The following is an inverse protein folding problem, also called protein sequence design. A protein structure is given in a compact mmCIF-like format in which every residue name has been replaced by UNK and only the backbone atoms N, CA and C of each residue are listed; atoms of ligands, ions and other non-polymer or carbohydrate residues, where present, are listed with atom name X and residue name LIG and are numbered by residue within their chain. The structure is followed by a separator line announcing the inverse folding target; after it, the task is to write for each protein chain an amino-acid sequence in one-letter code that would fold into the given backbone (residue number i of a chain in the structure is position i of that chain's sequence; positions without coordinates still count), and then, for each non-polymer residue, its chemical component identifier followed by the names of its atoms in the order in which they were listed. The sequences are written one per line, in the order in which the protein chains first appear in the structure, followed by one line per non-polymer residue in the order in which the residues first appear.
data_IF_516562733060
#
_entry.id   IF_516562733060
#
_cell.length_a   1.000
_cell.length_b   1.000
_cell.length_c   1.000
_cell.angle_alpha   90.00
_cell.angle_beta   90.00
_cell.angle_gamma   90.00
#
_symmetry.space_group_name_H-M   'P 1'
#
loop_
_entity.id
_entity.type
_entity.pdbx_description
1 polymer ?
#
# COMPACT_ATOMS: atom_id res chain seq x y z
N UNK A 1 13.32 -0.45 -48.91
CA UNK A 1 12.96 -1.23 -47.62
C UNK A 1 12.00 -1.02 -46.42
N UNK A 2 12.99 -1.03 -45.20
CA UNK A 2 13.21 -1.36 -44.24
C UNK A 2 12.55 0.47 -43.84
N UNK A 3 13.18 1.27 -44.57
CA UNK A 3 12.75 2.96 -44.18
C UNK A 3 11.15 3.23 -44.42
N UNK A 4 10.89 2.87 -45.69
CA UNK A 4 9.47 2.91 -46.16
C UNK A 4 8.68 2.19 -44.75
N UNK A 5 8.69 0.96 -44.39
CA UNK A 5 8.03 0.41 -43.61
C UNK A 5 7.81 0.85 -42.44
N UNK A 6 9.08 1.57 -41.60
CA UNK A 6 8.93 2.42 -40.42
C UNK A 6 8.08 3.21 -40.54
N UNK A 7 7.76 4.66 -41.83
CA UNK A 7 7.65 5.80 -41.92
C UNK A 7 5.99 5.60 -42.20
N UNK A 8 5.97 4.07 -42.71
CA UNK A 8 3.91 3.88 -42.60
C UNK A 8 3.51 3.63 -41.38
N UNK A 9 4.36 2.83 -40.43
CA UNK A 9 3.27 2.38 -39.28
C UNK A 9 3.64 3.66 -37.91
N UNK A 10 4.32 4.98 -38.41
CA UNK A 10 5.00 6.13 -37.85
C UNK A 10 3.24 6.92 -38.20
N UNK A 11 2.99 7.01 -39.45
CA UNK A 11 1.93 7.26 -40.21
C UNK A 11 0.73 6.94 -39.70
N UNK A 12 0.54 5.35 -39.69
CA UNK A 12 -0.82 4.92 -39.03
C UNK A 12 -1.40 4.90 -37.82
N UNK A 13 -0.11 5.24 -36.87
CA UNK A 13 -0.41 5.77 -35.31
C UNK A 13 -1.11 7.09 -35.44
N UNK A 14 -0.22 8.15 -35.62
CA UNK A 14 -0.91 9.63 -36.19
C UNK A 14 -1.56 9.48 -36.78
N UNK A 15 -2.34 9.26 -38.00
CA UNK A 15 -3.25 9.44 -39.07
C UNK A 15 -4.39 8.21 -37.74
N UNK A 16 -4.89 7.04 -37.46
CA UNK A 16 -5.35 6.78 -36.63
C UNK A 16 -6.17 7.56 -35.42
N UNK A 17 -4.64 8.05 -34.68
CA UNK A 17 -5.24 9.08 -33.41
C UNK A 17 -5.89 10.56 -33.33
N UNK A 18 -5.91 10.60 -35.01
CA UNK A 18 -6.35 11.93 -35.23
C UNK A 18 -8.09 11.46 -35.92
N UNK A 19 -8.40 10.01 -35.85
CA UNK A 19 -9.76 9.62 -37.05
C UNK A 19 -10.50 8.46 -36.14
N UNK A 20 -9.67 7.65 -35.40
CA UNK A 20 -10.80 6.73 -34.64
C UNK A 20 -9.09 6.48 -33.26
N UNK A 21 -9.47 6.46 -32.11
CA UNK A 21 -8.67 5.86 -31.20
C UNK A 21 -8.01 4.54 -31.41
N UNK A 22 -6.75 4.13 -31.42
CA UNK A 22 -6.11 2.95 -31.82
C UNK A 22 -6.48 2.41 -30.07
N UNK A 23 -6.77 1.52 -30.22
CA UNK A 23 -6.48 0.54 -28.99
C UNK A 23 -5.04 0.45 -28.47
N UNK A 24 -5.53 0.29 -27.24
CA UNK A 24 -3.62 0.23 -26.59
C UNK A 24 -3.25 -0.90 -26.99
N UNK A 25 -4.18 -2.21 -26.83
CA UNK A 25 -3.01 -3.28 -27.43
C UNK A 25 -2.51 -3.44 -28.93
N UNK A 26 -2.63 -2.29 -29.68
CA UNK A 26 -2.84 -2.24 -31.07
C UNK A 26 -1.01 -1.09 -31.29
N UNK A 27 -1.52 -0.31 -30.30
CA UNK A 27 -0.13 0.52 -29.93
C UNK A 27 0.70 0.15 -29.15
N UNK A 28 0.91 -0.66 -28.12
CA UNK A 28 2.38 -1.25 -27.72
C UNK A 28 2.22 -1.57 -28.83
N UNK A 29 2.29 -2.81 -29.77
CA UNK A 29 2.46 -3.54 -30.87
C UNK A 29 3.15 -3.07 -31.90
N UNK A 30 2.30 -1.99 -32.33
CA UNK A 30 2.80 -0.83 -32.61
C UNK A 30 4.56 -0.47 -32.68
N UNK A 31 4.32 0.06 -31.09
CA UNK A 31 5.52 0.63 -30.92
C UNK A 31 7.02 -0.80 -30.34
N UNK A 32 6.59 -1.92 -29.92
CA UNK A 32 7.38 -2.93 -30.06
C UNK A 32 7.83 -3.52 -31.41
N UNK A 33 6.93 -3.27 -32.50
CA UNK A 33 7.79 -2.97 -34.14
C UNK A 33 8.68 -2.37 -34.17
N UNK A 34 8.25 -0.90 -34.01
CA UNK A 34 9.42 0.08 -34.12
C UNK A 34 10.87 0.07 -33.37
N UNK A 35 10.31 -0.60 -32.18
CA UNK A 35 11.76 -0.71 -31.29
C UNK A 35 12.43 -2.16 -31.68
N UNK A 36 11.58 -3.42 -32.24
CA UNK A 36 12.35 -4.24 -33.08
C UNK A 36 13.56 -3.81 -34.14
N UNK A 37 12.66 -2.94 -35.34
CA UNK A 37 13.43 -2.31 -36.00
C UNK A 37 14.56 -0.95 -35.82
N UNK A 38 15.03 -1.65 -34.31
CA UNK A 38 16.01 -0.50 -33.64
C UNK A 38 15.57 1.07 -33.65
N UNK A 39 14.27 1.44 -33.44
CA UNK A 39 13.85 3.19 -33.33
C UNK A 39 14.29 2.75 -31.60
N UNK A 40 14.57 4.15 -31.03
CA UNK A 40 14.54 4.29 -29.68
C UNK A 40 13.14 4.89 -28.92
N UNK A 41 13.06 4.54 -27.64
CA UNK A 41 11.89 4.77 -27.14
C UNK A 41 11.53 6.71 -27.56
N UNK A 42 12.46 6.90 -27.15
CA UNK A 42 12.75 8.70 -27.47
C UNK A 42 12.07 9.33 -28.64
N UNK A 43 12.73 8.44 -29.78
CA UNK A 43 12.69 8.49 -31.32
C UNK A 43 11.12 8.08 -31.89
N UNK A 44 10.64 7.07 -30.94
CA UNK A 44 9.49 6.88 -31.01
C UNK A 44 8.45 7.59 -31.12
N UNK A 45 8.53 8.11 -29.24
CA UNK A 45 7.63 9.21 -28.60
C UNK A 45 7.55 10.58 -28.99
N UNK A 46 8.96 11.35 -29.55
CA UNK A 46 9.09 12.25 -30.86
C UNK A 46 8.36 12.22 -31.99
N UNK A 47 8.09 11.13 -32.68
CA UNK A 47 7.54 11.11 -34.28
C UNK A 47 6.38 10.55 -33.91
N UNK A 48 5.18 9.84 -32.26
CA UNK A 48 4.20 9.91 -32.45
C UNK A 48 3.17 10.89 -31.61
N UNK A 49 3.86 11.78 -30.93
CA UNK A 49 3.71 12.91 -30.46
C UNK A 49 3.12 12.54 -28.84
N UNK A 50 3.54 11.07 -28.56
CA UNK A 50 3.82 10.01 -27.18
C UNK A 50 4.67 10.70 -25.93
N UNK A 51 4.09 10.76 -24.66
CA UNK A 51 5.00 10.86 -24.01
C UNK A 51 6.29 9.66 -24.03
N UNK A 52 7.20 10.02 -23.68
CA UNK A 52 8.55 8.65 -23.62
C UNK A 52 8.58 7.96 -22.36
N UNK A 53 7.50 8.48 -21.35
CA UNK A 53 7.30 6.99 -20.45
C UNK A 53 6.58 6.02 -20.65
N UNK A 54 5.34 6.45 -21.33
CA UNK A 54 3.89 6.20 -22.13
C UNK A 54 4.91 4.68 -23.17
N UNK A 55 5.39 5.79 -23.70
CA UNK A 55 6.57 4.64 -24.66
C UNK A 55 7.09 3.59 -24.13
N UNK A 56 7.67 3.62 -23.12
CA UNK A 56 8.43 2.55 -22.29
C UNK A 56 7.83 1.75 -21.58
N UNK A 57 6.57 2.12 -21.10
CA UNK A 57 5.70 1.38 -20.22
C UNK A 57 5.09 0.53 -21.28
N UNK A 58 5.03 1.03 -22.44
CA UNK A 58 3.53 0.19 -23.64
C UNK A 58 5.10 -0.89 -24.18
N UNK A 59 6.56 -0.74 -24.08
CA UNK A 59 7.38 -1.69 -24.55
C UNK A 59 7.54 -2.69 -23.70
N UNK A 60 7.25 -2.20 -22.35
CA UNK A 60 7.77 -3.48 -21.09
C UNK A 60 6.07 -4.45 -21.46
N UNK A 61 5.23 -3.41 -21.45
CA UNK A 61 3.26 -4.70 -21.40
C UNK A 61 4.59 -5.76 -22.99
N UNK A 62 4.35 -5.07 -24.15
CA UNK A 62 4.67 -5.45 -25.15
C UNK A 62 5.75 -7.10 -24.92
N UNK A 63 6.77 -7.00 -23.87
CA UNK A 63 7.39 -8.27 -23.35
C UNK A 63 6.85 -9.21 -23.15
N UNK A 64 5.64 -8.71 -22.40
CA UNK A 64 4.78 -10.05 -21.85
C UNK A 64 3.67 -10.33 -22.45
N UNK A 65 4.00 -11.71 -22.69
CA UNK A 65 2.78 -12.02 -23.90
C UNK A 65 1.51 -12.10 -22.99
N UNK A 66 1.27 -12.50 -21.49
CA UNK A 66 -0.04 -12.38 -20.52
C UNK A 66 -0.23 -11.03 -20.46
N UNK A 67 0.32 -9.91 -20.22
CA UNK A 67 -0.63 -9.14 -20.37
C UNK A 67 -0.81 -8.38 -21.55
N UNK A 68 -0.16 -8.39 -22.64
CA UNK A 68 -0.45 -8.65 -24.09
C UNK A 68 -1.84 -9.00 -24.17
N UNK A 69 -1.96 -10.23 -23.77
CA UNK A 69 -3.20 -11.45 -24.44
C UNK A 69 -4.48 -10.42 -23.41
N UNK A 70 -3.93 -9.52 -22.60
CA UNK A 70 -5.23 -9.00 -21.19
C UNK A 70 -5.69 -7.81 -22.14
N UNK A 71 -4.97 -7.21 -22.74
CA UNK A 71 -5.28 -5.88 -23.12
C UNK A 71 -6.01 -6.10 -24.60
N UNK A 72 -5.78 -7.40 -25.07
CA UNK A 72 -6.75 -7.79 -26.27
C UNK A 72 -7.96 -8.13 -25.95
N UNK A 73 -8.35 -8.69 -24.73
CA UNK A 73 -9.63 -9.49 -24.58
C UNK A 73 -10.56 -8.21 -23.16
N UNK A 74 -9.38 -7.30 -22.77
CA UNK A 74 -9.95 -6.52 -21.85
C UNK A 74 -9.85 -5.01 -22.32
N UNK A 75 -10.43 -3.99 -22.09
CA UNK A 75 -10.25 -2.40 -22.39
C UNK A 75 -9.87 -2.06 -21.09
N UNK A 76 -8.59 -2.17 -21.39
CA UNK A 76 -7.11 -1.54 -19.98
C UNK A 76 -6.88 -0.13 -20.65
N UNK A 77 -6.24 0.59 -19.60
CA UNK A 77 -5.57 1.66 -20.31
C UNK A 77 -4.12 1.25 -19.91
N UNK A 78 -3.17 2.00 -20.87
CA UNK A 78 -1.84 1.51 -20.44
C UNK A 78 -1.07 1.62 -19.37
N UNK A 79 -1.54 2.47 -18.08
CA UNK A 79 -1.13 2.40 -16.55
C UNK A 79 -1.55 1.47 -16.50
N UNK A 80 -2.72 0.90 -16.28
CA UNK A 80 -3.26 -0.19 -15.65
C UNK A 80 -2.37 -1.81 -15.95
N UNK A 81 -1.91 -1.55 -17.36
CA UNK A 81 -1.32 -2.59 -17.73
C UNK A 81 0.05 -2.73 -17.37
N UNK A 82 0.80 -1.56 -17.38
CA UNK A 82 1.46 -1.36 -16.36
C UNK A 82 2.06 -1.83 -15.25
N UNK A 83 1.13 -1.77 -14.36
CA UNK A 83 0.54 -2.66 -13.28
C UNK A 83 0.76 -3.93 -13.04
N UNK A 84 -0.38 -4.78 -14.12
CA UNK A 84 -0.33 -5.95 -13.88
C UNK A 84 1.06 -6.73 -14.29
N UNK A 85 2.02 -6.34 -14.67
CA UNK A 85 3.39 -6.69 -14.80
C UNK A 85 4.06 -6.53 -13.71
N UNK A 86 4.27 -5.89 -12.74
CA UNK A 86 3.97 -6.32 -11.44
C UNK A 86 3.68 -7.78 -10.76
N UNK A 87 3.00 -7.94 -11.20
CA UNK A 87 2.47 -9.14 -10.71
C UNK A 87 2.41 -10.49 -11.76
N UNK A 88 3.30 -10.43 -12.41
CA UNK A 88 3.67 -11.55 -13.69
C UNK A 88 3.55 -13.10 -13.20
N UNK A 89 3.99 -13.04 -12.31
CA UNK A 89 4.06 -14.50 -11.45
C UNK A 89 3.27 -14.75 -10.59
N UNK A 90 1.77 -13.48 -10.18
CA UNK A 90 0.93 -14.61 -9.47
C UNK A 90 -0.91 -14.15 -10.31
N UNK A 91 -1.24 -15.16 -10.73
CA UNK A 91 -2.14 -15.05 -11.39
C UNK A 91 -3.40 -14.82 -10.59
N UNK A 92 -3.49 -14.83 -9.58
CA UNK A 92 -4.80 -14.69 -8.86
C UNK A 92 -4.87 -12.65 -8.30
N UNK A 93 -3.76 -12.73 -8.44
CA UNK A 93 -3.53 -10.78 -8.44
C UNK A 93 -3.92 -10.25 -9.64
N UNK A 94 -3.15 -10.89 -10.55
CA UNK A 94 -3.99 -10.23 -11.92
C UNK A 94 -5.08 -10.13 -12.02
N UNK A 95 -5.81 -11.47 -11.59
CA UNK A 95 -7.45 -12.11 -12.07
C UNK A 95 -8.42 -10.76 -10.81
N UNK A 96 -8.11 -10.44 -10.22
CA UNK A 96 -8.04 -9.34 -8.89
C UNK A 96 -8.21 -8.05 -10.05
N UNK A 97 -7.21 -8.03 -10.66
CA UNK A 97 -7.03 -6.55 -10.96
C UNK A 97 -7.89 -6.34 -12.30
N UNK A 98 -7.89 -7.39 -13.23
CA UNK A 98 -8.53 -7.35 -14.62
C UNK A 98 -9.74 -6.98 -14.04
N UNK A 99 -10.35 -7.92 -12.97
CA UNK A 99 -11.97 -7.59 -12.72
C UNK A 99 -12.00 -6.39 -12.08
N UNK A 100 -11.46 -5.67 -11.45
CA UNK A 100 -11.42 -4.50 -11.04
C UNK A 100 -11.53 -3.34 -11.94
N UNK A 101 -10.37 -3.44 -12.88
CA UNK A 101 -10.43 -3.01 -13.86
C UNK A 101 -11.72 -2.77 -14.74
N UNK A 102 -11.96 -3.99 -14.77
CA UNK A 102 -13.54 -3.92 -15.58
C UNK A 102 -14.43 -3.40 -14.85
N UNK A 103 -14.71 -3.31 -13.88
CA UNK A 103 -16.01 -3.40 -13.07
C UNK A 103 -16.43 -2.47 -12.12
N UNK A 104 -14.92 -1.66 -11.66
CA UNK A 104 -14.74 -1.01 -10.79
C UNK A 104 -13.30 -0.20 -10.84
N UNK A 105 -13.18 0.68 -12.28
CA UNK A 105 -11.63 0.90 -12.53
C UNK A 105 -11.25 1.97 -11.41
N UNK A 106 -11.88 2.88 -10.98
CA UNK A 106 -11.99 3.57 -9.78
C UNK A 106 -11.03 3.59 -8.78
N UNK A 107 -10.90 1.97 -8.03
CA UNK A 107 -10.67 0.90 -7.18
C UNK A 107 -9.26 0.15 -7.34
N UNK A 108 -9.34 0.39 -8.82
CA UNK A 108 -8.35 -0.27 -9.45
C UNK A 108 -6.27 0.25 -8.52
N UNK A 109 -6.49 1.25 -8.04
CA UNK A 109 -5.03 1.66 -7.59
C UNK A 109 -4.73 1.02 -6.47
N UNK A 110 -6.43 1.36 -5.11
CA UNK A 110 -6.65 1.01 -3.81
C UNK A 110 -6.31 -0.69 -3.84
N UNK A 111 -6.84 -1.92 -4.74
CA UNK A 111 -6.73 -2.69 -5.06
C UNK A 111 -5.20 -3.18 -5.46
N UNK A 112 -4.65 -3.02 -6.01
CA UNK A 112 -2.96 -2.84 -6.69
C UNK A 112 -2.06 -2.04 -5.56
N UNK A 113 -2.51 -1.28 -4.85
CA UNK A 113 -1.65 -0.76 -3.61
C UNK A 113 -1.62 -2.05 -2.13
N UNK A 114 -3.08 -2.72 -2.24
CA UNK A 114 -3.15 -3.64 -1.22
C UNK A 114 -2.50 -4.96 -1.87
N UNK A 115 -2.26 -5.13 -3.00
CA UNK A 115 -1.93 -6.46 -3.51
C UNK A 115 -0.23 -6.14 -3.18
N UNK A 116 0.22 -5.16 -3.57
CA UNK A 116 1.52 -4.56 -3.10
C UNK A 116 2.01 -4.78 -1.76
N UNK A 117 1.41 -4.53 -0.58
CA UNK A 117 1.23 -4.50 0.53
C UNK A 117 1.40 -6.00 1.47
N UNK A 118 0.38 -6.69 0.67
CA UNK A 118 0.22 -8.49 0.70
C UNK A 118 1.46 -8.61 0.46
N UNK A 119 2.15 -8.73 -0.63
CA UNK A 119 3.36 -8.93 -1.57
C UNK A 119 4.32 -8.67 -0.86
N UNK A 120 4.78 -7.21 -0.23
CA UNK A 120 5.93 -6.58 0.31
C UNK A 120 5.34 -7.60 1.66
N UNK A 121 4.60 -7.49 2.15
CA UNK A 121 4.86 -8.52 3.92
C UNK A 121 4.87 -10.14 3.92
N UNK A 122 4.59 -10.73 2.87
CA UNK A 122 5.16 -12.14 2.51
C UNK A 122 6.16 -12.55 2.01
N UNK A 123 6.88 -11.27 1.63
CA UNK A 123 8.26 -11.41 1.47
C UNK A 123 9.08 -10.90 2.62
N UNK A 124 8.30 -10.42 3.63
CA UNK A 124 9.14 -10.57 4.96
C UNK A 124 9.10 -11.41 5.73
N UNK A 125 7.70 -12.27 5.77
CA UNK A 125 7.66 -13.53 6.67
C UNK A 125 8.82 -14.50 5.50
N UNK A 126 9.13 -14.71 4.33
CA UNK A 126 9.72 -15.41 3.83
C UNK A 126 11.09 -15.28 3.90
N UNK A 127 11.51 -13.80 3.93
CA UNK A 127 12.61 -13.70 4.29
C UNK A 127 13.43 -14.10 5.70
N UNK A 128 12.64 -13.59 6.76
CA UNK A 128 12.79 -14.25 8.36
C UNK A 128 12.62 -15.41 8.62
N UNK A 129 11.20 -16.33 7.67
CA UNK A 129 11.78 -17.69 7.99
C UNK A 129 13.27 -18.32 7.16
N UNK A 130 13.67 -17.67 6.09
CA UNK A 130 14.64 -18.30 5.17
C UNK A 130 16.02 -18.06 6.49
N UNK A 131 15.88 -16.83 7.18
CA UNK A 131 16.67 -16.38 8.42
C UNK A 131 16.79 -17.34 9.80
N UNK A 132 16.30 -17.28 10.22
CA UNK A 132 15.79 -18.76 11.12
C UNK A 132 15.78 -20.07 10.60
N UNK A 133 15.74 -20.41 9.83
CA UNK A 133 15.76 -21.51 9.21
C UNK A 133 17.49 -21.83 8.35
N UNK A 134 18.21 -20.81 8.43
CA UNK A 134 20.06 -20.81 7.98
C UNK A 134 20.62 -20.92 9.57
N UNK A 135 19.93 -20.35 10.43
CA UNK A 135 20.04 -20.06 11.91
C UNK A 135 19.63 -21.75 12.31
N UNK A 136 19.62 -22.87 11.83
CA UNK A 136 18.82 -24.47 12.35
C UNK A 136 17.86 -24.27 13.61
N UNK A 137 16.70 -23.15 13.04
CA UNK A 137 15.50 -22.97 14.08
C UNK A 137 14.31 -24.11 13.12
N UNK A 138 13.63 -24.85 13.72
CA UNK A 138 12.61 -24.88 13.03
C UNK A 138 11.43 -24.35 13.01
N UNK A 139 11.14 -23.48 11.59
CA UNK A 139 9.78 -22.89 11.66
C UNK A 139 7.95 -23.96 12.15
N UNK A 140 7.59 -23.40 12.94
CA UNK A 140 6.28 -23.29 13.20
C UNK A 140 5.16 -23.49 12.98
N UNK A 141 4.09 -23.89 12.91
CA UNK A 141 3.08 -23.40 12.27
C UNK A 141 2.39 -22.88 13.84
N UNK A 142 0.94 -22.19 13.54
CA UNK A 142 0.48 -22.09 15.15
C UNK A 142 -0.32 -23.03 15.75
N UNK A 143 -0.42 -24.10 14.94
CA UNK A 143 -1.03 -25.33 15.50
C UNK A 143 0.25 -26.39 16.13
N UNK A 144 1.57 -26.03 15.91
CA UNK A 144 2.90 -26.44 16.65
C UNK A 144 3.04 -26.20 17.97
N UNK A 145 2.88 -24.53 18.17
CA UNK A 145 2.89 -23.76 18.94
C UNK A 145 1.95 -23.71 20.33
N UNK A 146 1.15 -23.53 19.63
CA UNK A 146 -0.10 -23.55 20.95
C UNK A 146 -1.42 -24.49 20.33
N UNK A 147 -1.58 -25.72 19.77
CA UNK A 147 -2.59 -26.39 19.73
C UNK A 147 -2.21 -27.48 20.59
N UNK A 148 -3.39 -28.28 21.16
CA UNK A 148 -3.55 -29.26 22.46
C UNK A 148 -2.37 -30.23 22.22
N UNK A 149 -2.03 -30.73 21.40
CA UNK A 149 -0.99 -31.75 21.27
C UNK A 149 0.15 -30.43 21.40
N UNK A 150 0.56 -29.43 21.21
CA UNK A 150 1.81 -28.92 21.26
C UNK A 150 2.82 -29.14 22.26
N UNK A 151 3.89 -29.39 21.64
CA UNK A 151 5.30 -30.12 22.19
C UNK A 151 6.04 -28.68 22.53
N UNK A 152 5.67 -27.33 21.99
CA UNK A 152 6.77 -26.45 22.03
C UNK A 152 6.22 -25.27 22.92
N UNK A 153 7.27 -25.22 23.82
CA UNK A 153 6.88 -24.31 24.87
C UNK A 153 7.51 -22.92 24.56
N UNK A 154 6.73 -21.57 24.61
CA UNK A 154 7.08 -20.72 24.54
C UNK A 154 8.17 -19.80 25.67
N UNK A 155 9.17 -19.21 24.77
CA UNK A 155 10.57 -18.42 25.51
C UNK A 155 9.84 -17.01 26.81
N UNK A 156 8.99 -16.71 26.81
CA UNK A 156 8.06 -16.03 27.58
C UNK A 156 8.12 -17.12 28.88
N UNK A 157 7.75 -18.27 28.85
CA UNK A 157 6.67 -18.78 29.65
C UNK A 157 8.51 -19.57 30.68
N UNK A 158 9.78 -18.89 29.97
CA UNK A 158 10.65 -19.85 30.82
C UNK A 158 11.79 -18.83 31.26
N UNK A 159 12.53 -19.63 32.43
CA UNK A 159 13.70 -18.93 32.74
C UNK A 159 14.93 -19.44 32.82
N UNK A 160 15.95 -18.47 32.38
CA UNK A 160 17.49 -19.18 32.67
C UNK A 160 18.06 -19.26 34.06
N UNK A 161 18.93 -19.92 34.43
CA UNK A 161 19.55 -20.50 35.47
C UNK A 161 19.46 -19.54 36.56
N UNK A 162 19.58 -18.20 36.15
CA UNK A 162 19.87 -16.78 36.70
C UNK A 162 18.40 -16.68 37.32
N UNK A 163 17.58 -17.22 37.34
CA UNK A 163 15.95 -16.97 37.26
C UNK A 163 15.43 -15.52 36.51
N UNK A 164 15.92 -15.12 35.05
CA UNK A 164 15.88 -14.30 33.92
C UNK A 164 15.32 -14.47 32.95
N UNK A 165 14.57 -13.86 32.09
CA UNK A 165 14.14 -14.16 30.97
C UNK A 165 15.07 -14.52 30.18
N UNK A 166 14.62 -15.72 29.52
CA UNK A 166 15.72 -16.46 28.57
C UNK A 166 15.75 -15.49 27.33
N UNK A 167 16.88 -15.32 26.73
CA UNK A 167 17.24 -14.82 26.11
C UNK A 167 17.47 -15.31 24.46
N UNK A 168 17.35 -14.44 23.40
CA UNK A 168 17.75 -15.33 22.07
C UNK A 168 18.28 -15.94 21.83
N UNK A 169 19.71 -15.41 22.30
CA UNK A 169 21.41 -16.57 22.17
C UNK A 169 20.69 -17.72 23.57
N UNK A 170 20.53 -17.80 23.95
CA UNK A 170 20.06 -18.78 25.21
C UNK A 170 19.33 -20.11 24.22
N UNK A 171 18.64 -19.62 23.61
CA UNK A 171 17.52 -20.30 22.72
C UNK A 171 18.49 -20.99 20.88
N UNK A 172 19.05 -20.26 20.42
CA UNK A 172 19.92 -20.29 19.55
C UNK A 172 20.97 -21.66 20.01
N UNK A 173 21.26 -21.64 21.37
CA UNK A 173 22.33 -22.79 21.92
C UNK A 173 21.42 -24.02 22.05
N UNK A 174 20.04 -24.22 22.06
CA UNK A 174 19.23 -25.17 22.60
C UNK A 174 18.88 -26.19 21.18
N UNK A 175 18.96 -27.45 21.29
CA UNK A 175 19.04 -28.54 20.64
C UNK A 175 17.92 -28.80 19.50
N UNK A 176 16.66 -28.26 20.66
CA UNK A 176 15.07 -28.23 20.24
C UNK A 176 14.93 -26.97 20.02
N UNK A 177 15.15 -25.97 19.32
CA UNK A 177 14.62 -24.50 18.97
C UNK A 177 13.76 -24.20 17.88
N UNK A 178 12.64 -23.76 18.12
CA UNK A 178 11.70 -23.50 17.06
C UNK A 178 11.48 -22.24 16.92
N UNK A 179 10.90 -21.60 15.90
CA UNK A 179 10.32 -20.12 15.96
C UNK A 179 8.72 -20.71 15.03
N UNK A 180 7.83 -19.46 15.55
CA UNK A 180 6.77 -19.22 14.93
C UNK A 180 6.86 -18.21 14.41
N UNK A 181 6.61 -18.10 13.18
CA UNK A 181 6.75 -16.75 12.58
C UNK A 181 5.54 -16.35 12.11
N UNK A 182 4.64 -15.07 12.63
CA UNK A 182 3.17 -14.68 12.52
C UNK A 182 3.10 -13.35 12.22
N UNK A 183 2.04 -12.75 11.55
CA UNK A 183 1.41 -11.30 11.51
C UNK A 183 0.87 -11.47 12.99
N UNK A 184 1.73 -10.55 13.60
CA UNK A 184 0.92 -9.27 14.93
C UNK A 184 -0.50 -8.49 14.77
N UNK A 185 -0.91 -8.62 15.27
CA UNK A 185 -2.23 -7.51 15.42
C UNK A 185 -2.21 -6.28 15.19
N UNK A 186 -1.28 -5.68 14.96
CA UNK A 186 -0.41 -4.62 14.07
C UNK A 186 -0.85 -4.42 12.38
N UNK A 187 -0.37 -5.81 11.93
CA UNK A 187 0.10 -5.98 10.83
C UNK A 187 1.70 -6.26 10.46
N UNK A 188 2.60 -6.43 11.63
CA UNK A 188 4.09 -6.29 11.88
C UNK A 188 4.37 -7.61 11.62
N UNK A 189 5.64 -8.29 11.16
CA UNK A 189 6.08 -9.45 11.46
C UNK A 189 6.12 -9.98 12.83
N UNK A 190 5.95 -10.92 13.41
CA UNK A 190 6.48 -10.97 14.88
C UNK A 190 7.07 -12.13 14.81
N UNK A 191 7.74 -12.56 15.65
CA UNK A 191 8.57 -13.88 15.71
C UNK A 191 8.52 -14.14 17.50
N UNK A 192 7.91 -14.93 17.64
CA UNK A 192 7.91 -15.92 18.50
C UNK A 192 8.93 -17.00 18.71
N UNK A 193 9.95 -17.14 19.83
CA UNK A 193 10.74 -18.36 19.97
C UNK A 193 10.30 -19.44 20.84
N UNK A 194 10.94 -20.68 20.84
CA UNK A 194 10.09 -21.74 21.30
C UNK A 194 11.42 -23.01 21.67
N UNK A 195 10.75 -24.12 22.09
CA UNK A 195 12.40 -24.55 22.67
C UNK A 195 10.78 -26.07 23.01
N UNK A 196 11.52 -27.30 21.95
CA UNK A 196 10.63 -28.37 22.65
C UNK A 196 11.98 -29.32 23.25
N UNK A 197 11.45 -29.44 24.84
CA UNK A 197 11.96 -29.94 25.94
C UNK A 197 12.89 -28.48 26.64
N UNK A 198 12.27 -27.75 27.35
CA UNK A 198 12.84 -26.67 28.20
C UNK A 198 13.75 -27.28 28.89
N UNK A 199 13.25 -28.10 30.24
CA UNK A 199 14.22 -28.80 31.43
C UNK A 199 15.52 -29.12 31.09
N UNK A 200 15.70 -30.15 29.50
CA UNK A 200 17.06 -30.58 28.93
C UNK A 200 17.83 -29.16 28.37
N UNK A 201 17.51 -28.20 28.21
CA UNK A 201 17.78 -26.99 27.52
C UNK A 201 18.42 -26.05 28.68
N UNK A 202 18.48 -26.81 30.11
CA UNK A 202 18.91 -26.02 31.13
C UNK A 202 17.76 -24.69 31.68
N UNK A 203 16.55 -25.03 31.03
CA UNK A 203 15.57 -23.76 31.38
C UNK A 203 14.42 -24.35 32.60
N UNK A 204 13.87 -23.34 33.49
CA UNK A 204 13.03 -23.06 34.44
C UNK A 204 11.35 -22.94 33.94
N UNK A 205 10.44 -23.18 34.27
CA UNK A 205 9.10 -22.48 34.09
C UNK A 205 9.29 -21.24 35.07
N UNK A 206 8.56 -20.48 34.25
CA UNK A 206 8.18 -19.08 34.89
C UNK A 206 7.32 -18.94 36.16
N UNK A 207 5.80 -19.80 35.66
CA UNK A 207 4.83 -19.97 36.65
C UNK A 207 4.28 -21.61 36.24
N UNK A 208 3.33 -21.62 37.37
CA UNK A 208 2.20 -23.16 37.74
C UNK A 208 1.52 -22.93 36.45
N UNK A 209 0.94 -23.71 35.41
CA UNK A 209 0.25 -23.72 34.38
C UNK A 209 -1.54 -22.65 34.60
N UNK A 210 -1.53 -22.05 33.79
CA UNK A 210 -2.87 -21.25 33.46
C UNK A 210 -4.07 -21.80 33.31
N UNK A 211 -4.97 -21.65 34.40
CA UNK A 211 -6.66 -22.46 34.21
C UNK A 211 -7.64 -22.27 33.06
N UNK A 212 -8.08 -23.21 32.41
CA UNK A 212 -8.99 -23.43 31.35
C UNK A 212 -10.11 -22.96 31.64
N UNK A 213 -10.29 -22.33 30.47
CA UNK A 213 -12.17 -21.37 30.67
C UNK A 213 -13.08 -22.13 30.89
N UNK A 214 -14.11 -21.91 31.01
CA UNK A 214 -15.29 -22.46 31.40
C UNK A 214 -16.11 -22.26 30.47
N UNK A 215 -16.75 -23.65 29.97
CA UNK A 215 -18.20 -24.00 29.50
C UNK A 215 -17.83 -23.68 27.50
N UNK A 216 -18.08 -24.65 26.68
CA UNK A 216 -17.34 -24.70 25.54
C UNK A 216 -18.13 -24.21 24.37
N UNK A 217 -19.61 -24.40 24.59
CA UNK A 217 -21.09 -23.87 23.93
C UNK A 217 -20.85 -22.29 23.63
N UNK A 218 -20.74 -21.32 24.76
CA UNK A 218 -20.68 -19.65 25.33
C UNK A 218 -19.19 -19.21 24.89
N UNK A 219 -18.56 -19.99 24.90
CA UNK A 219 -17.04 -19.85 24.10
C UNK A 219 -16.99 -19.90 22.75
N UNK A 220 -17.57 -20.91 21.98
CA UNK A 220 -17.73 -20.94 20.50
C UNK A 220 -18.73 -20.12 19.86
N UNK A 221 -19.77 -19.46 20.32
CA UNK A 221 -20.26 -18.12 19.85
C UNK A 221 -19.75 -17.30 20.64
N UNK A 222 -18.60 -16.80 20.98
CA UNK A 222 -18.07 -15.63 21.70
C UNK A 222 -17.21 -15.45 20.96
N UNK A 223 -16.37 -16.81 20.55
CA UNK A 223 -15.08 -17.12 19.48
C UNK A 223 -15.56 -16.93 18.00
N UNK A 224 -16.66 -16.91 17.76
CA UNK A 224 -17.17 -16.87 16.61
C UNK A 224 -17.59 -15.66 15.79
N UNK A 225 -18.44 -14.96 16.87
CA UNK A 225 -18.59 -13.43 17.03
C UNK A 225 -17.31 -12.41 16.81
N UNK A 226 -16.50 -12.52 17.98
CA UNK A 226 -15.10 -12.08 18.32
C UNK A 226 -14.54 -12.30 16.74
N UNK A 227 -14.77 -13.52 15.77
CA UNK A 227 -13.51 -13.54 14.86
C UNK A 227 -14.15 -13.11 13.50
N UNK A 228 -15.47 -12.79 13.57
CA UNK A 228 -15.95 -11.97 12.56
C UNK A 228 -15.72 -10.96 12.50
N UNK A 229 -15.82 -9.93 13.73
CA UNK A 229 -15.21 -8.67 14.01
C UNK A 229 -14.15 -8.05 14.00
N UNK A 230 -13.60 -9.11 14.03
CA UNK A 230 -12.44 -8.96 14.09
C UNK A 230 -11.29 -9.65 12.44
N UNK A 231 -11.94 -10.01 11.71
CA UNK A 231 -11.88 -10.21 10.16
C UNK A 231 -12.11 -8.79 9.71
N UNK A 232 -13.00 -8.29 9.80
CA UNK A 232 -13.74 -7.10 9.65
C UNK A 232 -13.08 -5.73 9.84
N UNK A 233 -11.84 -5.81 11.31
CA UNK A 233 -11.13 -5.24 11.74
C UNK A 233 -9.75 -5.07 11.22
N UNK A 234 -9.43 -6.34 10.29
CA UNK A 234 -8.30 -6.61 9.50
C UNK A 234 -8.49 -6.42 8.78
N UNK A 235 -9.50 -6.63 7.59
CA UNK A 235 -9.86 -6.37 6.49
C UNK A 235 -9.26 -4.67 6.48
N UNK A 236 -10.54 -4.01 6.96
CA UNK A 236 -10.26 -2.83 6.81
C UNK A 236 -8.98 -1.94 6.86
N UNK A 237 -8.11 -2.63 8.25
CA UNK A 237 -6.88 -2.21 8.62
C UNK A 237 -6.27 -2.02 7.29
N UNK A 238 -5.87 -3.17 6.35
CA UNK A 238 -5.19 -3.72 5.69
C UNK A 238 -5.70 -2.19 4.37
N UNK A 239 -6.89 -2.59 4.35
CA UNK A 239 -7.19 -1.37 3.26
C UNK A 239 -7.13 0.22 3.42
N UNK A 240 -6.93 0.69 4.86
CA UNK A 240 -7.01 1.79 5.29
C UNK A 240 -4.91 2.44 4.82
N UNK A 241 -4.68 1.12 5.25
CA UNK A 241 -2.80 1.58 5.01
C UNK A 241 -2.62 1.38 3.52
N UNK A 242 -3.61 0.66 2.56
CA UNK A 242 -3.07 0.66 0.91
C UNK A 242 -3.87 1.96 0.63
N UNK A 243 -5.40 2.86 1.01
CA UNK A 243 -5.49 3.79 0.47
C UNK A 243 -4.91 4.95 1.20
N UNK A 244 -4.35 5.52 2.43
CA UNK A 244 -3.44 6.30 3.10
C UNK A 244 -2.11 6.41 1.82
N UNK A 245 -1.70 5.48 1.08
CA UNK A 245 -0.67 5.66 0.20
C UNK A 245 -0.74 6.18 -1.12
N UNK A 246 -2.59 5.41 -1.81
CA UNK A 246 -2.77 5.96 -2.19
C UNK A 246 -3.24 7.51 -2.81
N UNK A 247 -3.69 7.90 -1.65
CA UNK A 247 -4.43 9.24 -1.17
C UNK A 247 -3.61 10.50 -1.15
N UNK A 248 -1.95 10.10 -0.09
CA UNK A 248 -1.45 10.93 -0.57
C UNK A 248 -0.27 10.78 -1.70
N UNK A 249 -0.09 10.10 -2.75
CA UNK A 249 0.13 10.05 -4.06
C UNK A 249 -1.32 10.84 -4.99
N UNK A 250 -2.38 10.61 -4.51
CA UNK A 250 -2.81 11.16 -5.57
C UNK A 250 -3.09 12.96 -5.26
N UNK A 251 -2.81 13.04 -4.08
CA UNK A 251 -2.57 14.81 -3.24
C UNK A 251 -1.28 15.38 -3.89
N UNK A 252 0.03 14.62 -4.06
CA UNK A 252 0.71 15.18 -4.68
C UNK A 252 0.80 15.24 -5.80
N UNK A 253 0.66 14.07 -6.55
CA UNK A 253 -0.28 14.63 -8.40
C UNK A 253 -1.07 15.69 -8.57
N UNK A 254 -1.89 15.60 -7.69
CA UNK A 254 -2.38 17.14 -7.99
C UNK A 254 -1.81 18.29 -7.47
N UNK A 255 -1.61 18.43 -6.60
CA UNK A 255 -0.54 19.52 -5.83
C UNK A 255 0.49 20.12 -7.40
N UNK A 256 1.04 19.20 -7.96
CA UNK A 256 2.07 18.84 -8.94
C UNK A 256 1.27 19.54 -10.47
N UNK A 257 0.26 20.02 -10.36
CA UNK A 257 -0.42 20.87 -11.51
C UNK A 257 -0.40 22.21 -11.47
N UNK A 258 -0.35 22.84 -12.73
CA UNK A 258 -0.01 24.06 -12.93
C UNK A 258 -0.95 24.85 -12.39
N UNK A 259 -2.30 24.34 -12.49
CA UNK A 259 -3.27 25.38 -12.22
C UNK A 259 -4.09 24.70 -11.09
N UNK A 260 -3.90 25.45 -10.00
CA UNK A 260 -4.91 25.23 -8.26
C UNK A 260 -6.77 25.33 -8.77
N UNK A 261 -7.53 24.33 -7.88
CA UNK A 261 -8.91 24.52 -8.28
C UNK A 261 -8.91 26.27 -7.68
N UNK A 262 -10.04 26.23 -8.33
CA UNK A 262 -11.04 27.84 -8.18
C UNK A 262 -11.17 27.87 -6.34
N UNK A 263 -11.57 26.58 -5.71
CA UNK A 263 -11.75 26.64 -4.35
C UNK A 263 -10.83 26.59 -3.30
N UNK A 264 -9.65 26.43 -4.05
CA UNK A 264 -8.57 26.13 -3.09
C UNK A 264 -8.32 27.33 -1.92
N UNK A 265 -8.29 28.61 -2.15
CA UNK A 265 -8.46 29.66 -0.87
C UNK A 265 -9.44 29.35 -0.04
N UNK A 266 -10.86 28.84 -0.33
CA UNK A 266 -11.82 28.46 0.47
C UNK A 266 -11.17 27.36 1.30
N UNK A 267 -10.79 26.22 0.50
CA UNK A 267 -10.09 24.90 1.84
C UNK A 267 -9.04 25.44 2.07
N UNK A 268 -8.12 26.87 1.93
CA UNK A 268 -6.84 27.18 3.20
C UNK A 268 -7.61 28.05 3.98
N UNK A 269 -8.82 28.59 3.84
CA UNK A 269 -9.27 29.04 4.94
C UNK A 269 -9.83 28.20 6.21
N UNK A 270 -10.84 27.36 5.75
CA UNK A 270 -11.17 26.13 6.24
C UNK A 270 -10.10 25.92 7.06
N UNK A 271 -9.11 25.20 6.39
CA UNK A 271 -8.23 24.38 7.22
C UNK A 271 -7.29 25.26 8.39
N UNK A 272 -7.25 26.45 8.15
CA UNK A 272 -6.65 27.73 8.97
C UNK A 272 -7.78 28.02 10.60
N UNK A 273 -8.86 27.66 9.93
CA UNK A 273 -9.92 28.14 10.63
C UNK A 273 -10.90 26.70 11.71
N UNK A 274 -11.49 25.54 10.63
CA UNK A 274 -12.28 24.72 10.90
C UNK A 274 -11.30 23.75 11.24
N UNK A 275 -10.19 23.17 10.95
CA UNK A 275 -9.31 22.20 10.97
C UNK A 275 -7.96 22.70 11.73
N UNK A 276 -8.04 23.98 12.26
CA UNK A 276 -6.92 24.47 12.70
C UNK A 276 -5.68 24.08 13.60
N UNK A 277 -6.86 22.37 14.46
CA UNK A 277 -5.92 21.85 15.56
C UNK A 277 -5.11 21.07 14.20
N UNK A 278 -5.74 20.12 13.63
CA UNK A 278 -4.84 19.00 12.47
C UNK A 278 -3.59 20.01 12.23
N UNK A 279 -4.29 20.88 11.35
CA UNK A 279 -3.27 21.92 10.84
C UNK A 279 -2.05 22.27 11.74
N UNK A 280 -2.13 22.47 12.73
CA UNK A 280 -1.40 23.30 13.96
C UNK A 280 -0.53 21.97 14.18
N UNK A 281 -1.06 20.64 14.14
CA UNK A 281 -0.09 19.81 14.76
C UNK A 281 0.83 19.19 13.75
N UNK A 282 0.31 19.54 12.44
CA UNK A 282 0.98 18.80 11.22
C UNK A 282 2.44 20.67 11.24
N UNK A 283 1.86 21.33 11.47
CA UNK A 283 2.88 22.51 11.52
C UNK A 283 4.12 22.05 12.26
N UNK A 284 3.47 21.97 13.51
CA UNK A 284 4.44 22.08 15.13
C UNK A 284 6.00 20.86 14.51
N UNK A 285 5.31 19.79 13.40
CA UNK A 285 6.44 18.74 12.96
C UNK A 285 7.16 19.66 11.68
N UNK A 286 6.94 20.51 11.75
CA UNK A 286 8.00 21.03 10.72
C UNK A 286 7.12 20.96 9.10
N UNK A 287 6.16 20.62 9.36
CA UNK A 287 4.94 20.57 7.79
C UNK A 287 5.73 19.13 7.31
N UNK A 288 6.03 18.33 7.73
CA UNK A 288 7.05 17.14 7.08
C UNK A 288 5.87 16.92 6.07
N UNK A 289 4.49 15.71 6.13
CA UNK A 289 3.75 15.79 4.88
C UNK A 289 4.17 16.64 4.01
N UNK A 290 3.52 18.09 3.99
CA UNK A 290 3.62 18.65 3.15
C UNK A 290 4.73 19.08 2.13
N UNK A 291 6.12 18.63 2.92
CA UNK A 291 7.31 18.70 2.63
C UNK A 291 7.15 17.65 1.12
N UNK A 292 6.98 16.35 1.90
CA UNK A 292 6.39 15.22 0.97
C UNK A 292 5.83 15.22 -0.31
N UNK A 293 5.03 15.87 -0.34
CA UNK A 293 3.39 16.19 -1.34
C UNK A 293 3.96 16.65 -1.72
N UNK A 294 4.60 17.81 -1.87
CA UNK A 294 5.54 18.82 -3.20
C UNK A 294 6.88 18.45 -3.47
N UNK A 295 7.23 16.90 -2.71
CA UNK A 295 8.88 16.31 -3.12
C UNK A 295 9.45 17.14 -3.31
N UNK A 296 9.95 18.17 -1.99
CA UNK A 296 10.32 18.79 -1.53
C UNK A 296 11.17 18.44 -0.56
N UNK A 297 12.46 18.00 -0.48
CA UNK A 297 13.19 17.85 0.58
C UNK A 297 13.27 18.85 2.05
N UNK A 298 13.05 17.72 2.80
CA UNK A 298 13.29 18.32 4.26
C UNK A 298 14.59 19.16 4.77
N UNK A 299 15.17 20.44 4.93
CA UNK A 299 16.21 20.58 5.51
C UNK A 299 16.41 20.11 7.17
N UNK A 300 17.87 19.81 7.22
CA UNK A 300 17.65 19.04 8.99
C UNK A 300 18.47 20.58 9.35
N UNK A 301 17.53 21.06 10.66
CA UNK A 301 17.51 22.28 11.20
C UNK A 301 16.57 23.03 11.43
N UNK A 302 16.33 23.34 12.83
CA UNK A 302 15.30 23.54 13.65
C UNK A 302 14.03 24.97 12.95
N UNK A 303 15.22 25.72 12.60
CA UNK A 303 15.01 27.03 11.33
C UNK A 303 14.88 26.58 10.02
N UNK A 304 15.59 26.25 9.68
CA UNK A 304 15.55 25.69 7.62
C UNK A 304 14.04 24.96 7.55
N UNK A 305 13.51 25.91 6.54
CA UNK A 305 12.23 25.52 6.20
C UNK A 305 12.28 25.61 4.21
N UNK A 306 12.36 24.76 3.49
CA UNK A 306 12.79 24.64 1.95
C UNK A 306 11.66 25.36 1.62
N UNK A 307 9.85 25.22 2.19
CA UNK A 307 8.77 25.83 1.69
C UNK A 307 8.92 27.32 1.41
N UNK A 308 9.34 27.60 2.76
CA UNK A 308 9.75 29.53 3.04
C UNK A 308 10.48 29.51 2.24
N UNK A 309 11.73 29.23 2.11
CA UNK A 309 12.64 29.51 1.01
C UNK A 309 12.00 29.22 -0.08
N UNK A 310 11.34 28.11 -1.07
CA UNK A 310 10.06 28.19 -2.12
C UNK A 310 9.56 29.68 -2.20
N UNK A 311 8.64 29.74 -1.41
CA UNK A 311 8.13 31.06 -1.38
C UNK A 311 9.23 32.40 -1.86
N UNK A 312 10.09 32.38 -0.93
CA UNK A 312 10.89 33.76 -0.78
C UNK A 312 11.44 33.98 -2.42
N UNK A 313 12.02 32.80 -3.47
CA UNK A 313 12.26 32.56 -4.77
C UNK A 313 11.41 32.99 -5.46
N UNK A 314 9.85 32.26 -5.31
CA UNK A 314 8.86 32.37 -6.14
C UNK A 314 7.88 32.71 -5.16
N UNK A 315 7.16 34.16 -5.34
CA UNK A 315 6.28 34.29 -4.48
C UNK A 315 4.89 33.86 -5.36
N UNK A 316 5.21 33.42 -6.53
CA UNK A 316 3.71 32.94 -7.05
C UNK A 316 3.64 31.34 -7.09
N UNK A 317 4.30 30.86 -5.72
CA UNK A 317 3.72 29.66 -5.26
C UNK A 317 3.63 29.76 -3.50
N UNK A 318 3.05 30.90 -3.53
CA UNK A 318 2.58 30.99 -1.64
C UNK A 318 1.47 30.33 -2.06
N UNK A 319 0.36 30.31 -2.51
CA UNK A 319 -0.81 29.78 -3.16
C UNK A 319 -0.89 28.63 -2.90
N UNK A 320 0.21 27.96 -3.37
CA UNK A 320 0.76 26.55 -3.64
C UNK A 320 1.02 25.97 -2.53
N UNK A 321 1.91 26.54 -1.95
CA UNK A 321 2.71 25.66 -0.41
C UNK A 321 1.30 26.23 1.07
N UNK A 322 0.75 27.47 0.65
CA UNK A 322 -0.28 27.43 1.59
C UNK A 322 -1.07 25.85 2.09
N UNK A 323 -1.61 25.86 0.30
CA UNK A 323 -2.64 24.73 0.40
C UNK A 323 -1.44 23.16 1.03
N UNK A 324 -0.92 23.25 0.15
CA UNK A 324 0.20 21.81 0.59
C UNK A 324 0.00 21.87 2.18
N UNK A 325 0.14 22.62 3.08
CA UNK A 325 0.07 23.09 4.30
C UNK A 325 -1.13 22.38 5.11
N UNK A 326 -1.77 23.30 4.49
CA UNK A 326 -3.39 22.88 4.80
C UNK A 326 -3.58 21.20 4.85
N UNK A 327 -3.05 20.92 3.52
CA UNK A 327 -3.59 19.28 2.73
C UNK A 327 -2.84 18.48 4.30
N UNK A 328 -1.41 18.86 3.99
CA UNK A 328 -0.56 18.07 4.75
C UNK A 328 -1.03 17.68 6.45
N UNK A 329 -1.28 18.73 6.98
CA UNK A 329 -1.73 19.12 8.20
C UNK A 329 -3.20 17.99 8.64
N UNK A 330 -4.06 18.19 7.58
CA UNK A 330 -4.96 17.46 7.78
C UNK A 330 -5.16 16.21 7.42
N UNK A 331 -3.88 15.98 6.33
CA UNK A 331 -3.80 13.94 5.96
C UNK A 331 -3.04 13.61 7.04
N UNK A 332 -2.37 13.98 7.70
CA UNK A 332 -1.35 13.47 9.09
C UNK A 332 -2.16 13.54 10.07
N UNK A 333 -3.20 14.10 10.14
CA UNK A 333 -4.05 13.77 11.62
C UNK A 333 -5.34 12.37 10.96
N UNK A 334 -5.26 12.12 9.84
CA UNK A 334 -6.00 10.89 9.68
C UNK A 334 -5.04 9.52 10.16
N UNK A 335 -5.94 8.52 10.83
CA UNK A 335 -4.97 7.18 10.78
C UNK A 335 -6.50 5.88 10.79
N UNK A 336 -6.16 4.77 11.33
CA UNK A 336 -6.68 3.56 11.21
C UNK A 336 -7.90 4.15 12.50
N UNK A 337 -8.11 4.97 13.44
CA UNK A 337 -9.22 5.50 13.99
C UNK A 337 -10.05 5.81 13.40
N UNK A 338 -9.47 6.67 12.42
CA UNK A 338 -10.62 7.97 11.80
C UNK A 338 -12.05 6.86 11.30
N UNK A 339 -11.93 5.43 10.32
CA UNK A 339 -12.71 5.69 10.29
C UNK A 339 -13.62 3.78 11.28
N UNK A 340 -13.06 3.83 12.48
CA UNK A 340 -13.46 3.16 13.84
C UNK A 340 -14.18 4.10 14.40
N UNK A 341 -14.24 5.41 14.54
CA UNK A 341 -14.87 6.38 15.58
C UNK A 341 -15.97 7.53 14.88
N UNK A 342 -15.66 7.75 13.34
CA UNK A 342 -15.73 8.54 12.73
C UNK A 342 -14.96 9.83 13.30
N UNK A 343 -14.79 10.61 12.23
CA UNK A 343 -14.41 12.35 12.63
C UNK A 343 -15.15 12.95 11.39
N UNK A 344 -15.90 13.90 11.24
CA UNK A 344 -16.95 14.46 10.88
C UNK A 344 -15.94 15.74 9.76
N UNK A 345 -14.43 16.00 10.81
CA UNK A 345 -13.71 16.63 9.89
C UNK A 345 -12.41 16.13 8.93
N UNK A 346 -12.36 14.54 9.12
CA UNK A 346 -11.59 13.83 8.08
C UNK A 346 -12.46 13.76 7.07
N UNK A 347 -13.83 13.27 7.52
CA UNK A 347 -15.27 12.95 6.21
C UNK A 347 -15.21 14.42 5.48
N UNK A 348 -15.08 15.60 6.11
CA UNK A 348 -15.46 16.75 5.07
C UNK A 348 -13.74 16.60 4.24
N UNK A 349 -12.41 16.77 4.74
CA UNK A 349 -11.47 16.60 3.90
C UNK A 349 -11.98 15.56 2.87
N UNK A 350 -12.17 14.29 3.23
CA UNK A 350 -11.92 13.44 2.33
C UNK A 350 -13.31 13.67 0.90
N UNK A 351 -14.63 14.53 1.51
CA UNK A 351 -15.63 14.78 0.27
C UNK A 351 -14.89 15.57 -0.42
N UNK A 352 -14.31 16.55 0.58
CA UNK A 352 -13.20 17.56 -0.59
C UNK A 352 -12.25 17.19 -1.54
N UNK A 353 -11.60 15.87 -0.98
CA UNK A 353 -10.50 15.43 -2.07
C UNK A 353 -11.50 14.36 -3.16
N UNK A 354 -12.58 13.93 -3.13
CA UNK A 354 -14.05 13.29 -3.85
C UNK A 354 -14.48 14.41 -4.96
N UNK A 355 -14.22 16.10 -4.25
CA UNK A 355 -14.83 16.48 -5.20
C UNK A 355 -14.04 17.50 -6.29
N UNK A 356 -12.27 16.78 -5.73
CA UNK A 356 -11.37 17.00 -6.93
C UNK A 356 -11.24 15.90 -7.83
N UNK A 357 -11.94 15.07 -7.60
CA UNK A 357 -11.81 13.69 -8.52
C UNK A 357 -10.48 12.88 -8.09
N UNK A 358 -10.50 12.24 -6.79
CA UNK A 358 -10.19 11.55 -5.83
C UNK A 358 -11.30 10.18 -5.85
N UNK A 359 -11.38 9.12 -6.34
CA UNK A 359 -12.18 8.00 -5.46
C UNK A 359 -11.98 7.76 -4.22
N UNK A 360 -13.02 7.88 -3.56
CA UNK A 360 -12.53 7.35 -1.97
C UNK A 360 -12.94 5.61 -2.25
N UNK A 361 -11.67 4.87 -1.55
CA UNK A 361 -11.94 3.76 -1.15
C UNK A 361 -13.05 2.92 -0.26
N UNK A 362 -13.45 2.04 -0.21
CA UNK A 362 -14.60 1.35 0.72
C UNK A 362 -14.55 1.91 2.33
N UNK A 363 -13.03 1.45 2.60
CA UNK A 363 -12.64 2.02 3.92
C UNK A 363 -12.47 3.83 4.44
N UNK A 364 -12.84 4.40 3.04
CA UNK A 364 -12.56 5.98 3.25
C UNK A 364 -14.03 6.29 3.19
N UNK A 365 -14.94 5.79 2.04
CA UNK A 365 -16.32 5.75 2.23
C UNK A 365 -16.94 5.61 3.64
N UNK A 366 -16.39 4.52 4.68
CA UNK A 366 -16.77 4.40 6.10
C UNK A 366 -16.96 5.67 6.86
N UNK A 367 -15.67 6.28 6.58
CA UNK A 367 -15.33 7.49 7.12
C UNK A 367 -16.58 8.62 6.91
N UNK A 368 -16.56 9.01 5.58
CA UNK A 368 -17.99 9.80 5.33
C UNK A 368 -18.89 9.34 5.04
N UNK A 369 -19.73 8.28 5.82
CA UNK A 369 -20.98 7.87 6.06
C UNK A 369 -21.76 7.30 4.87
N UNK A 370 -20.81 6.56 3.90
CA UNK A 370 -21.45 6.38 3.01
C UNK A 370 -21.33 4.81 2.34
N UNK A 371 -20.44 3.99 3.35
CA UNK A 371 -20.35 2.49 3.35
C UNK A 371 -20.32 2.09 4.99
N UNK A 372 -20.57 0.88 5.04
CA UNK A 372 -20.35 0.68 6.34
C UNK A 372 -18.72 -0.36 6.43
N UNK A 373 -18.54 -0.72 7.55
CA UNK A 373 -17.15 -1.07 7.89
C UNK A 373 -17.58 -2.54 7.48
N UNK A 374 -18.86 -3.28 6.93
CA UNK A 374 -19.11 -4.68 7.04
C UNK A 374 -18.61 -4.54 5.40
N UNK A 375 -19.75 -3.77 4.50
CA UNK A 375 -19.20 -3.55 3.33
C UNK A 375 -18.29 -3.29 2.59
N UNK A 376 -17.57 -2.27 3.22
CA UNK A 376 -16.23 -1.60 3.25
C UNK A 376 -14.96 -2.98 3.15
N UNK A 377 -15.43 -4.31 4.55
CA UNK A 377 -14.55 -5.67 4.52
C UNK A 377 -14.97 -6.58 3.40
N UNK A 378 -15.91 -6.49 2.20
CA UNK A 378 -16.50 -7.17 1.38
C UNK A 378 -16.79 -8.22 1.98
N UNK A 379 -18.03 -8.09 3.30
CA UNK A 379 -17.88 -9.34 4.32
C UNK A 379 -19.70 -9.28 4.53
N UNK A 380 -20.17 -8.44 3.60
CA UNK A 380 -21.48 -8.20 3.87
C UNK A 380 -22.62 -9.69 2.73
#
# INVERSE_FOLDING_TARGET
MLAARKYRIVQQIIENDQRAELSVADRTAAWAQLAFEGVSAAAIAKRTGTKTDAVKKGLAVAESATVTSVLHEHELTLDQAAVLLEFEDDADARATLIEVATHDPAQFEHTAQTLRDEAAHQGLLAATAAEYTGNGFQILTRSDAYGDQATWTPVRQLRGEDGKSVTPEQVAAAPGRGVLIDTSWRGEVEVTLLVQDPTAAGFTYAYGAPEQPQTEEEAEEERAEKSAERKVLIANNKAWNAAEKVRRERIATFLARKTLPKDADRVIALGLTAHRFAVSSGMSNGSDLAHALLRIERPSGYRADALAALVEAKSAKARLVALAVVLGGQEAHTSKESWRRGDERTAEHFRQLAAWGYALSPVEQVVTGDSTPADAAGLS
#
